data_IF_250778005053
#
_entry.id   IF_250778005053
#
_cell.length_a   1.000
_cell.length_b   1.000
_cell.length_c   1.000
_cell.angle_alpha   90.00
_cell.angle_beta   90.00
_cell.angle_gamma   90.00
#
_symmetry.space_group_name_H-M   'P 1'
#
loop_
_entity.id
_entity.type
_entity.pdbx_description
1 polymer ?
#
# COMPACT_ATOMS: atom_id res chain seq x y z
N UNK A 1 -33.23 8.35 -14.33
CA UNK A 1 -32.33 7.69 -12.87
C UNK A 1 -31.27 7.94 -12.87
N UNK A 2 -30.64 9.45 -13.07
CA UNK A 2 -29.03 9.28 -12.91
C UNK A 2 -28.28 8.87 -11.58
N UNK A 3 -28.35 7.85 -11.17
CA UNK A 3 -27.14 7.26 -10.07
C UNK A 3 -25.79 8.10 -10.41
N UNK A 4 -25.89 9.50 -9.57
CA UNK A 4 -24.96 10.10 -9.29
C UNK A 4 -23.66 9.56 -8.81
N UNK A 5 -22.63 9.42 -9.08
CA UNK A 5 -20.90 9.08 -8.56
C UNK A 5 -20.91 9.76 -7.37
N UNK A 6 -21.33 9.87 -6.34
CA UNK A 6 -21.29 10.48 -5.36
C UNK A 6 -19.85 10.63 -4.24
N UNK A 7 -18.69 11.54 -5.04
CA UNK A 7 -17.79 11.24 -5.08
C UNK A 7 -17.28 11.89 -3.55
N UNK A 8 -17.50 10.57 -2.63
CA UNK A 8 -17.74 10.27 -1.34
C UNK A 8 -15.97 10.97 -0.61
N UNK A 9 -16.47 12.87 -0.64
CA UNK A 9 -15.66 13.58 -0.19
C UNK A 9 -14.99 12.97 1.34
N UNK A 10 -13.55 12.96 1.42
CA UNK A 10 -13.19 12.14 2.73
C UNK A 10 -12.71 13.51 3.78
N UNK A 11 -12.84 13.83 4.36
CA UNK A 11 -12.08 14.39 5.49
C UNK A 11 -11.44 14.26 6.40
N UNK A 12 -10.21 14.99 6.93
CA UNK A 12 -9.21 14.22 7.38
C UNK A 12 -10.07 15.13 9.16
N UNK A 13 -9.86 14.21 9.99
CA UNK A 13 -10.40 14.79 11.51
C UNK A 13 -8.96 13.90 12.37
N UNK A 14 -8.03 15.15 12.10
CA UNK A 14 -6.59 14.60 13.03
C UNK A 14 -7.19 14.76 14.18
N UNK A 15 -8.46 15.24 15.52
CA UNK A 15 -8.89 15.30 16.42
C UNK A 15 -9.09 13.87 17.13
N UNK A 16 -9.77 13.08 16.04
CA UNK A 16 -9.46 11.85 16.30
C UNK A 16 -8.98 10.71 15.58
N UNK A 17 -8.03 11.26 15.27
CA UNK A 17 -6.86 10.40 14.37
C UNK A 17 -7.90 9.67 13.18
N UNK A 18 -8.09 9.79 12.69
CA UNK A 18 -9.08 9.57 11.57
C UNK A 18 -9.41 10.29 10.29
N UNK A 19 -9.88 9.59 9.14
CA UNK A 19 -10.44 9.97 8.08
C UNK A 19 -11.84 9.32 8.15
N UNK A 20 -12.59 10.55 7.13
CA UNK A 20 -14.19 10.25 7.17
C UNK A 20 -14.78 10.56 6.03
N UNK A 21 -16.07 10.18 6.15
CA UNK A 21 -16.46 10.66 4.61
C UNK A 21 -17.59 11.82 5.51
N UNK A 22 -18.05 12.90 4.77
CA UNK A 22 -18.25 13.49 5.31
C UNK A 22 -19.80 13.65 5.98
N UNK A 23 -21.04 12.93 5.83
CA UNK A 23 -21.67 12.68 6.76
C UNK A 23 -21.08 11.28 8.15
N UNK A 24 -20.01 11.17 8.29
CA UNK A 24 -18.77 10.40 9.30
C UNK A 24 -19.65 9.50 9.53
N UNK A 25 -20.30 8.21 8.85
CA UNK A 25 -20.85 7.25 9.25
C UNK A 25 -19.78 5.95 8.50
N UNK A 26 -18.61 6.80 7.45
CA UNK A 26 -17.49 5.45 7.39
C UNK A 26 -16.54 6.15 8.01
N UNK A 27 -15.75 5.71 8.20
CA UNK A 27 -14.31 5.99 8.67
C UNK A 27 -12.87 4.82 8.52
N UNK A 28 -11.92 5.86 8.30
CA UNK A 28 -10.22 5.09 9.11
C UNK A 28 -10.11 5.34 9.84
N UNK A 29 -9.56 4.40 10.62
CA UNK A 29 -8.84 5.04 12.57
C UNK A 29 -7.44 4.73 12.36
N UNK A 30 -6.46 5.75 12.73
CA UNK A 30 -4.97 5.36 12.68
C UNK A 30 -4.02 6.06 13.76
N UNK A 31 -3.20 5.20 13.98
CA UNK A 31 -2.71 5.70 15.42
C UNK A 31 -0.88 6.23 14.97
N UNK A 32 -0.53 7.38 15.46
CA UNK A 32 0.96 7.92 15.05
C UNK A 32 1.96 7.00 16.20
N UNK A 33 2.47 6.51 15.68
CA UNK A 33 3.88 5.93 16.48
C UNK A 33 5.00 6.29 15.76
N UNK A 34 6.59 6.10 16.82
CA UNK A 34 7.34 6.24 16.35
C UNK A 34 7.74 8.17 16.26
N UNK A 35 6.86 8.37 17.09
CA UNK A 35 6.85 10.35 17.21
C UNK A 35 6.49 11.06 16.14
N UNK A 36 5.18 10.43 15.12
CA UNK A 36 4.93 11.12 13.67
C UNK A 36 5.38 10.14 12.87
N UNK A 37 6.58 9.68 12.99
CA UNK A 37 7.29 8.66 11.80
C UNK A 37 6.45 7.74 10.78
N UNK A 38 5.35 7.14 11.99
CA UNK A 38 4.64 6.25 11.60
C UNK A 38 3.14 5.99 11.72
N UNK A 39 2.72 5.60 10.92
CA UNK A 39 1.23 5.79 10.79
C UNK A 39 0.60 4.43 10.49
N UNK A 40 0.20 3.74 11.92
CA UNK A 40 -0.07 2.75 11.67
C UNK A 40 -2.20 2.66 12.03
N UNK A 41 -2.31 2.24 10.99
CA UNK A 41 -4.06 1.69 10.75
C UNK A 41 -4.37 0.73 11.47
N UNK A 42 -4.96 1.21 12.19
CA UNK A 42 -5.54 0.40 13.06
C UNK A 42 -7.47 -0.50 12.48
N UNK A 43 -8.09 0.25 12.00
CA UNK A 43 -9.49 0.34 11.73
C UNK A 43 -10.40 0.99 10.70
N UNK A 44 -10.81 -0.16 10.06
CA UNK A 44 -11.54 0.55 8.70
C UNK A 44 -13.32 0.31 9.11
N UNK A 45 -13.98 1.34 9.12
CA UNK A 45 -15.69 1.33 8.78
C UNK A 45 -16.24 1.50 7.69
N UNK A 46 -17.32 0.71 7.33
CA UNK A 46 -18.00 1.33 6.29
C UNK A 46 -19.35 0.50 6.74
N UNK A 47 -20.45 1.13 6.61
CA UNK A 47 -21.54 0.88 7.02
C UNK A 47 -22.16 -0.39 5.83
N UNK A 48 -23.26 -1.03 5.99
CA UNK A 48 -23.47 -1.68 5.15
C UNK A 48 -24.16 -1.38 3.91
N UNK A 49 -25.04 -0.10 4.33
CA UNK A 49 -25.93 0.60 2.95
C UNK A 49 -24.71 1.43 2.24
N UNK A 50 -23.46 1.13 2.23
CA UNK A 50 -22.57 2.47 1.38
C UNK A 50 -21.38 1.33 1.02
N UNK A 51 -21.75 -0.17 1.63
CA UNK A 51 -20.44 -1.21 0.83
C UNK A 51 -20.77 -1.40 -0.97
N UNK A 52 -20.10 -2.31 -0.65
CA UNK A 52 -19.90 -2.60 -2.48
C UNK A 52 -19.65 -1.20 -3.65
N UNK A 53 -19.38 0.59 -2.64
CA UNK A 53 -19.17 1.35 -3.68
C UNK A 53 -17.61 1.96 -3.48
N UNK A 54 -16.80 1.20 -3.36
CA UNK A 54 -15.63 1.78 -2.80
C UNK A 54 -15.11 2.39 -2.15
N UNK A 55 -15.96 2.60 -1.31
CA UNK A 55 -15.77 3.67 -0.14
C UNK A 55 -14.31 3.31 0.73
N UNK A 56 -14.25 2.04 1.16
CA UNK A 56 -13.14 1.73 2.14
C UNK A 56 -11.80 1.57 1.30
N UNK A 57 -12.12 1.70 0.07
CA UNK A 57 -10.66 1.99 -0.43
C UNK A 57 -10.16 3.26 -0.77
N UNK A 58 -11.42 4.22 -0.85
CA UNK A 58 -11.03 5.69 -0.56
C UNK A 58 -10.90 6.18 0.61
N UNK A 59 -11.13 5.86 1.49
CA UNK A 59 -10.58 5.84 2.98
C UNK A 59 -9.51 5.43 3.08
N UNK A 60 -9.18 4.64 2.67
CA UNK A 60 -7.61 3.90 2.88
C UNK A 60 -6.56 4.63 1.77
N UNK A 61 -6.95 5.08 0.62
CA UNK A 61 -6.06 6.02 -0.35
C UNK A 61 -5.93 7.39 0.56
N UNK A 62 -6.86 7.81 0.98
CA UNK A 62 -6.19 9.14 1.69
C UNK A 62 -5.82 8.79 2.40
N UNK A 63 -5.75 8.05 3.36
CA UNK A 63 -4.77 7.82 4.82
C UNK A 63 -3.65 7.57 4.43
N UNK A 64 -3.37 6.60 3.44
CA UNK A 64 -2.10 6.32 2.33
C UNK A 64 -0.91 7.48 1.68
N UNK A 65 -2.39 8.20 1.26
CA UNK A 65 -1.88 9.73 0.37
C UNK A 65 -0.62 10.43 1.44
N UNK A 66 -1.87 10.88 2.87
CA UNK A 66 -1.14 11.32 3.78
C UNK A 66 -0.13 10.79 4.29
N UNK A 67 0.27 9.61 4.14
CA UNK A 67 1.39 9.18 4.73
C UNK A 67 2.49 9.17 4.12
N UNK A 68 2.50 9.00 2.96
CA UNK A 68 3.63 9.54 1.49
C UNK A 68 3.92 10.96 1.56
N UNK A 69 2.56 11.82 1.68
CA UNK A 69 2.77 13.40 1.45
C UNK A 69 3.83 13.57 2.81
N UNK A 70 3.66 13.16 3.83
CA UNK A 70 4.24 13.06 5.03
C UNK A 70 5.42 12.82 5.34
N UNK A 71 6.08 12.26 4.16
CA UNK A 71 7.29 10.70 4.29
C UNK A 71 7.26 10.16 5.81
N UNK A 72 6.31 9.52 6.03
CA UNK A 72 5.27 8.67 7.00
C UNK A 72 5.70 6.97 6.31
N UNK A 73 5.84 6.26 7.08
CA UNK A 73 5.69 4.98 7.19
C UNK A 73 4.04 4.44 7.16
N UNK A 74 3.76 3.26 6.72
CA UNK A 74 2.64 2.88 7.37
C UNK A 74 2.14 0.98 7.57
N UNK A 75 1.33 1.37 9.00
CA UNK A 75 1.89 -0.25 9.44
C UNK A 75 0.33 -0.49 9.45
N UNK A 76 -0.10 -1.89 8.62
CA UNK A 76 -1.71 -2.00 8.00
C UNK A 76 -2.17 -2.61 9.27
N UNK A 77 -2.18 -2.61 10.46
CA UNK A 77 -2.88 -3.33 11.71
C UNK A 77 -4.43 -4.18 11.24
N UNK A 78 -4.99 -2.95 10.73
CA UNK A 78 -6.69 -3.54 10.30
C UNK A 78 -6.48 -4.47 8.80
N UNK A 79 -7.39 -5.65 9.40
CA UNK A 79 -7.24 -6.85 8.03
C UNK A 79 -8.06 -6.85 7.17
N UNK A 80 -8.25 -5.76 6.64
CA UNK A 80 -9.35 -4.92 5.40
C UNK A 80 -7.91 -4.58 4.74
N UNK A 81 -6.99 -3.76 5.08
CA UNK A 81 -6.00 -3.22 4.96
C UNK A 81 -5.25 -3.93 4.25
N UNK A 82 -4.38 -4.54 5.49
CA UNK A 82 -3.38 -5.95 4.66
C UNK A 82 -3.79 -7.13 4.19
N UNK A 83 -4.88 -7.67 3.91
CA UNK A 83 -5.71 -9.24 3.57
C UNK A 83 -5.99 -7.96 2.36
N UNK A 84 -7.35 -6.94 1.69
CA UNK A 84 -7.98 -7.06 1.09
C UNK A 84 -6.99 -5.79 0.08
N UNK A 85 -7.18 -4.35 0.94
CA UNK A 85 -6.42 -3.06 -0.04
C UNK A 85 -5.10 -3.49 -0.85
N UNK A 86 -4.59 -3.95 -0.06
CA UNK A 86 -3.11 -4.11 -0.48
C UNK A 86 -2.80 -5.22 -1.53
N UNK A 87 -3.56 -5.68 -1.51
CA UNK A 87 -3.46 -7.21 -2.18
C UNK A 87 -3.87 -6.48 -3.19
N UNK A 88 -5.30 -5.63 -3.57
CA UNK A 88 -5.45 -5.32 -4.45
C UNK A 88 -4.91 -4.27 -5.19
N UNK A 89 -3.96 -3.35 -4.38
CA UNK A 89 -3.21 -2.14 -4.89
C UNK A 89 -2.16 -2.14 -4.34
N UNK A 90 -0.90 -3.37 -4.94
CA UNK A 90 0.51 -3.38 -4.47
C UNK A 90 1.41 -2.18 -4.65
N UNK A 91 0.67 -0.97 -5.46
CA UNK A 91 1.84 0.04 -5.97
C UNK A 91 2.25 0.50 -4.48
N UNK A 92 0.73 0.60 -3.04
CA UNK A 92 1.30 1.26 -2.10
C UNK A 92 1.62 0.28 -0.84
N UNK A 93 2.52 -0.83 -1.24
CA UNK A 93 3.47 -1.54 -0.28
C UNK A 93 4.80 -0.81 -0.18
N UNK A 94 5.44 0.39 -1.20
CA UNK A 94 6.45 1.10 -0.98
C UNK A 94 6.29 2.18 0.02
N UNK A 95 5.12 2.44 0.66
CA UNK A 95 4.89 3.56 1.61
C UNK A 95 4.36 2.66 2.96
N UNK A 96 4.60 1.03 3.23
CA UNK A 96 4.10 0.10 4.10
C UNK A 96 5.54 -0.23 4.84
N UNK A 97 5.50 -0.09 6.26
CA UNK A 97 6.70 -0.87 7.10
C UNK A 97 7.64 -1.60 6.41
N UNK A 98 8.65 -1.74 5.97
CA UNK A 98 9.30 -3.09 5.61
C UNK A 98 9.04 -4.14 6.56
N UNK A 99 9.06 -4.34 7.55
CA UNK A 99 8.96 -4.86 8.76
C UNK A 99 7.93 -5.88 8.60
N UNK A 100 6.54 -5.36 8.15
CA UNK A 100 5.05 -6.02 7.90
C UNK A 100 4.93 -6.49 6.42
N UNK A 101 5.79 -5.74 5.37
CA UNK A 101 5.51 -6.30 4.21
C UNK A 101 6.14 -7.63 3.50
N UNK A 102 7.19 -8.12 4.96
CA UNK A 102 7.83 -9.57 4.96
C UNK A 102 6.86 -10.53 5.33
N UNK A 103 5.57 -10.05 6.17
CA UNK A 103 4.52 -11.12 6.63
C UNK A 103 3.65 -11.14 5.71
N UNK A 104 3.51 -9.99 4.61
CA UNK A 104 2.44 -9.90 3.45
C UNK A 104 2.71 -11.21 2.62
N UNK A 105 3.74 -10.32 2.18
CA UNK A 105 4.44 -11.08 0.97
C UNK A 105 5.06 -13.12 1.18
N UNK A 106 5.37 -12.90 2.64
CA UNK A 106 5.33 -14.91 2.91
C UNK A 106 3.98 -15.02 2.55
N UNK A 107 3.39 -14.22 3.12
CA UNK A 107 1.31 -14.93 3.09
C UNK A 107 0.98 -14.89 1.22
N UNK A 108 1.85 -14.31 0.66
CA UNK A 108 1.15 -14.35 -0.78
C UNK A 108 2.09 -15.57 -1.75
N UNK A 109 3.70 -15.32 -1.01
CA UNK A 109 4.32 -16.42 -1.75
C UNK A 109 4.57 -17.94 -1.66
N UNK A 110 3.60 -18.24 -0.20
CA UNK A 110 3.82 -19.45 0.64
C UNK A 110 5.47 -19.62 1.07
N UNK A 111 6.41 -18.40 1.22
CA UNK A 111 7.71 -18.53 1.55
C UNK A 111 7.58 -17.86 2.57
N UNK A 112 8.88 -18.51 3.72
CA UNK A 112 9.03 -17.74 4.92
C UNK A 112 9.84 -16.33 4.69
N UNK A 113 8.97 -15.41 5.93
CA UNK A 113 9.30 -14.17 5.58
C UNK A 113 11.21 -13.89 4.98
N UNK A 114 11.87 -14.39 5.87
CA UNK A 114 12.82 -14.15 5.78
C UNK A 114 13.70 -14.38 3.93
N UNK A 115 13.01 -15.12 3.14
CA UNK A 115 13.43 -15.26 2.02
C UNK A 115 12.98 -14.16 1.00
N UNK A 116 11.96 -13.84 1.64
CA UNK A 116 11.26 -12.60 0.77
C UNK A 116 11.77 -10.99 0.79
N UNK A 117 12.72 -11.04 1.99
CA UNK A 117 13.53 -9.72 1.53
C UNK A 117 14.12 -9.56 0.94
N UNK A 118 15.15 -11.07 0.56
CA UNK A 118 15.71 -10.72 -0.75
C UNK A 118 15.60 -10.40 -2.14
N UNK A 119 14.04 -10.89 -2.70
CA UNK A 119 13.64 -10.09 -3.51
C UNK A 119 13.37 -8.64 -3.64
N UNK A 120 13.12 -8.40 -2.86
CA UNK A 120 12.60 -6.73 -2.68
C UNK A 120 14.35 -5.99 -2.59
N UNK A 121 14.94 -6.35 -2.06
CA UNK A 121 16.38 -5.59 -1.85
C UNK A 121 17.48 -6.15 -2.84
N UNK A 122 17.21 -6.57 -3.79
CA UNK A 122 17.96 -7.22 -4.94
C UNK A 122 17.52 -5.71 -6.31
N UNK A 123 18.67 -4.76 -6.19
CA UNK A 123 19.14 -4.06 -6.87
C UNK A 123 18.21 -4.79 -8.59
N UNK A 124 17.20 -3.99 -9.39
CA UNK A 124 16.37 -4.68 -10.31
C UNK A 124 17.73 -4.91 -11.10
N UNK A 125 18.42 -6.28 -11.48
CA UNK A 125 19.13 -6.39 -12.18
C UNK A 125 18.74 -5.50 -13.62
N UNK A 126 19.26 -4.49 -14.34
CA UNK A 126 19.58 -3.65 -15.54
C UNK A 126 19.77 -4.99 -16.58
N UNK A 127 18.67 -4.34 -16.94
CA UNK A 127 18.76 -5.83 -18.14
C UNK A 127 20.02 -4.95 -19.19
N UNK A 128 21.62 -5.41 -19.52
CA UNK A 128 21.93 -5.00 -20.19
C UNK A 128 21.56 -4.25 -21.75
N UNK A 129 22.01 -2.93 -22.16
CA UNK A 129 21.44 -2.65 -22.95
C UNK A 129 21.50 -3.41 -24.47
N UNK A 130 20.55 -3.73 -25.20
CA UNK A 130 21.20 -4.16 -26.64
C UNK A 130 22.56 -4.23 -27.08
N UNK A 131 23.45 -3.47 -27.10
CA UNK A 131 24.67 -3.04 -27.03
C UNK A 131 25.80 -4.23 -26.55
N UNK A 132 25.35 -3.77 -25.16
CA UNK A 132 26.10 -5.17 -24.57
C UNK A 132 25.96 -6.22 -24.76
N UNK A 133 25.18 -6.96 -25.49
CA UNK A 133 24.77 -8.42 -25.82
C UNK A 133 25.03 -8.69 -26.93
N UNK A 134 25.36 -7.70 -27.81
CA UNK A 134 26.00 -7.51 -29.32
C UNK A 134 26.96 -7.57 -29.16
N UNK A 135 28.10 -7.32 -28.19
CA UNK A 135 29.57 -7.33 -28.11
C UNK A 135 29.67 -8.78 -27.70
N UNK A 136 28.90 -9.39 -26.58
CA UNK A 136 29.19 -10.54 -26.45
C UNK A 136 29.26 -11.91 -27.21
N UNK A 137 28.26 -11.36 -28.39
CA UNK A 137 28.05 -12.23 -29.43
C UNK A 137 29.55 -12.56 -30.45
N UNK A 138 30.02 -11.23 -30.34
CA UNK A 138 31.27 -11.02 -31.00
C UNK A 138 32.16 -11.69 -30.77
N UNK A 139 32.44 -11.73 -29.71
CA UNK A 139 33.39 -12.37 -28.66
C UNK A 139 33.32 -14.51 -29.02
N UNK A 140 32.53 -14.69 -29.37
CA UNK A 140 32.11 -15.88 -29.36
C UNK A 140 32.22 -16.68 -30.91
N UNK A 141 32.31 -15.56 -31.89
CA UNK A 141 33.15 -15.77 -33.61
C UNK A 141 34.34 -15.42 -34.19
N UNK A 142 35.56 -15.34 -33.12
CA UNK A 142 36.58 -15.19 -33.24
C UNK A 142 37.59 -15.82 -32.63
N UNK A 143 37.18 -17.32 -32.12
CA UNK A 143 38.17 -18.28 -31.30
C UNK A 143 37.44 -19.42 -31.75
#
# INVERSE_FOLDING_TARGET
MEGGRENSKIVWNEAEKRFESEDKKAFIQYHLRNSGKVMDIVHTYVPSSKRGQGLASHLCISAFNHAKLHSMSVIPTCSYVSETFLVRNPSWNTVVDLSKISDILAAISGRPPNEVLDVVLLPKREQPSDDEEALAKHFQDVY
#
